data_IF_058556818449
#
_entry.id   IF_058556818449
#
_cell.length_a   1.000
_cell.length_b   1.000
_cell.length_c   1.000
_cell.angle_alpha   90.00
_cell.angle_beta   90.00
_cell.angle_gamma   90.00
#
_symmetry.space_group_name_H-M   'P 1'
#
loop_
_entity.id
_entity.type
_entity.pdbx_description
1 polymer ?
#
# COMPACT_ATOMS: atom_id res chain seq x y z
N UNK A 1 -11.98 -16.72 27.39
CA UNK A 1 -12.00 -18.15 26.33
C UNK A 1 -10.29 -17.54 25.14
N UNK A 2 -9.20 -18.69 25.93
CA UNK A 2 -7.98 -18.58 25.25
C UNK A 2 -8.32 -18.73 23.73
N UNK A 3 -7.94 -17.97 22.62
CA UNK A 3 -7.61 -17.75 21.32
C UNK A 3 -6.34 -18.70 20.99
N UNK A 4 -6.58 -19.26 20.22
CA UNK A 4 -5.30 -20.21 19.77
C UNK A 4 -4.57 -19.13 18.60
N UNK A 5 -3.61 -18.84 18.64
CA UNK A 5 -2.62 -18.36 18.27
C UNK A 5 -2.76 -18.72 16.56
N UNK A 6 -2.86 -19.93 16.39
CA UNK A 6 -2.56 -20.47 14.86
C UNK A 6 -3.79 -20.22 14.26
N UNK A 7 -5.24 -20.11 15.17
CA UNK A 7 -6.50 -20.18 14.28
C UNK A 7 -6.63 -17.91 14.05
N UNK A 8 -5.85 -17.86 15.13
CA UNK A 8 -5.52 -15.57 15.22
C UNK A 8 -4.65 -15.43 13.75
N UNK A 9 -3.58 -15.95 13.55
CA UNK A 9 -2.70 -15.84 12.75
C UNK A 9 -3.48 -16.10 11.21
N UNK A 10 -4.00 -17.25 10.94
CA UNK A 10 -4.24 -18.07 9.75
C UNK A 10 -6.11 -16.47 9.87
N UNK A 11 -6.56 -16.44 10.50
CA UNK A 11 -7.66 -15.24 10.03
C UNK A 11 -7.23 -13.56 10.01
N UNK A 12 -5.96 -13.19 10.70
CA UNK A 12 -5.37 -12.07 9.78
C UNK A 12 -5.04 -12.17 8.28
N UNK A 13 -4.38 -13.42 7.81
CA UNK A 13 -4.05 -13.61 6.97
C UNK A 13 -5.23 -14.28 5.90
N UNK A 14 -6.17 -14.50 6.29
CA UNK A 14 -7.40 -14.39 5.47
C UNK A 14 -8.46 -13.06 5.11
N UNK A 15 -8.04 -12.17 6.18
CA UNK A 15 -8.44 -11.30 5.76
C UNK A 15 -8.09 -10.04 4.75
N UNK A 16 -6.69 -10.55 5.16
CA UNK A 16 -5.47 -9.78 4.29
C UNK A 16 -5.78 -10.45 2.53
N UNK A 17 -6.19 -11.75 2.17
CA UNK A 17 -5.87 -12.29 1.37
C UNK A 17 -7.09 -11.38 0.74
N UNK A 18 -8.59 -11.50 1.54
CA UNK A 18 -9.63 -11.05 0.52
C UNK A 18 -9.58 -9.76 0.31
N UNK A 19 -9.05 -9.00 1.27
CA UNK A 19 -8.63 -7.34 0.70
C UNK A 19 -7.89 -7.29 -0.25
N UNK A 20 -6.91 -7.68 -0.46
CA UNK A 20 -6.08 -7.50 -1.53
C UNK A 20 -6.61 -8.17 -2.52
N UNK A 21 -7.33 -9.49 -2.92
CA UNK A 21 -7.66 -10.05 -4.09
C UNK A 21 -9.19 -8.84 -4.52
N UNK A 22 -9.84 -7.96 -3.82
CA UNK A 22 -10.88 -7.77 -4.15
C UNK A 22 -10.44 -6.02 -4.81
N UNK A 23 -9.12 -5.55 -3.87
CA UNK A 23 -8.43 -4.31 -4.35
C UNK A 23 -7.96 -4.54 -6.24
N UNK A 24 -7.25 -5.23 -5.93
CA UNK A 24 -6.37 -6.10 -7.39
C UNK A 24 -7.64 -5.88 -8.15
N UNK A 25 -8.36 -7.04 -8.22
CA UNK A 25 -9.52 -7.16 -9.01
C UNK A 25 -10.26 -5.63 -9.35
N UNK A 26 -10.70 -4.75 -8.81
CA UNK A 26 -11.35 -3.28 -8.85
C UNK A 26 -10.62 -2.15 -9.84
N UNK A 27 -9.01 -2.09 -9.18
CA UNK A 27 -8.06 -1.26 -9.80
C UNK A 27 -7.48 -2.16 -11.54
N UNK A 28 -8.10 -3.00 -11.65
CA UNK A 28 -7.81 -3.69 -12.99
C UNK A 28 -8.50 -2.68 -13.69
N UNK A 29 -9.66 -2.05 -13.17
CA UNK A 29 -10.61 -1.23 -14.70
C UNK A 29 -9.87 -0.12 -14.50
N UNK A 30 -8.58 0.44 -13.84
CA UNK A 30 -8.24 1.87 -14.17
C UNK A 30 -6.94 1.50 -14.81
N UNK A 31 -6.83 0.21 -14.92
CA UNK A 31 -5.21 0.11 -15.82
C UNK A 31 -4.15 -0.61 -15.02
N UNK A 32 -4.59 -0.16 -13.75
CA UNK A 32 -3.06 -0.95 -12.52
C UNK A 32 -3.94 -2.52 -11.55
N UNK A 33 -2.60 -2.87 -11.13
CA UNK A 33 -2.34 -3.51 -10.31
C UNK A 33 -2.62 -3.04 -8.97
N UNK A 34 -3.04 -4.19 -8.00
CA UNK A 34 -2.44 -3.38 -6.34
C UNK A 34 -1.34 -3.13 -6.19
N UNK A 35 -0.13 -3.63 -6.51
CA UNK A 35 1.02 -3.76 -6.14
C UNK A 35 1.82 -2.40 -7.14
N UNK A 36 1.14 -1.88 -8.40
CA UNK A 36 1.48 -1.15 -8.98
C UNK A 36 1.06 0.21 -7.94
N UNK A 37 -0.03 0.20 -7.68
CA UNK A 37 -1.08 1.42 -6.72
C UNK A 37 -0.16 1.53 -5.57
N UNK A 38 0.07 0.53 -4.83
CA UNK A 38 0.75 1.04 -3.47
C UNK A 38 1.87 1.03 -3.66
N UNK A 39 2.81 1.10 -4.96
CA UNK A 39 3.95 2.14 -5.13
C UNK A 39 3.75 3.20 -5.71
N UNK A 40 2.86 3.39 -6.30
CA UNK A 40 2.25 4.72 -6.75
C UNK A 40 2.28 5.87 -5.56
N UNK A 41 1.59 5.25 -4.26
CA UNK A 41 1.01 5.48 -2.94
C UNK A 41 2.17 5.88 -2.46
N UNK A 42 3.01 5.08 -2.17
CA UNK A 42 4.18 5.22 -1.67
C UNK A 42 5.12 5.96 -1.69
N UNK A 43 5.22 6.30 -3.30
CA UNK A 43 6.05 7.60 -3.46
C UNK A 43 5.16 8.85 -3.36
N UNK A 44 4.02 8.66 -3.79
CA UNK A 44 3.14 10.12 -3.60
C UNK A 44 3.20 10.73 -2.18
N UNK A 45 3.19 9.62 -1.18
CA UNK A 45 3.93 10.14 -0.04
C UNK A 45 5.10 10.42 0.41
N UNK A 46 6.22 10.27 0.11
CA UNK A 46 7.46 10.58 0.26
C UNK A 46 8.14 10.57 -1.20
N UNK A 47 7.70 12.01 -1.58
CA UNK A 47 8.18 12.35 -3.35
C UNK A 47 9.61 12.18 -3.03
N UNK A 48 10.52 11.67 -3.47
CA UNK A 48 12.07 11.48 -3.71
C UNK A 48 12.88 10.68 -2.77
N UNK A 49 11.85 9.40 -2.70
CA UNK A 49 12.17 8.20 -2.07
C UNK A 49 13.25 7.33 -2.77
N UNK A 50 14.25 6.81 -2.06
CA UNK A 50 14.63 5.75 -2.78
C UNK A 50 13.86 4.21 -3.06
N UNK A 51 14.57 3.55 -3.88
CA UNK A 51 14.36 2.18 -3.96
C UNK A 51 14.05 1.32 -2.43
N UNK A 52 15.54 1.66 -1.31
CA UNK A 52 15.31 0.98 -0.17
C UNK A 52 13.90 1.42 0.53
N UNK A 53 13.52 2.59 0.58
CA UNK A 53 12.88 3.02 1.42
C UNK A 53 11.36 2.87 0.75
N UNK A 54 11.42 2.94 -0.49
CA UNK A 54 9.68 2.34 -1.19
C UNK A 54 9.93 0.70 -0.59
N UNK A 55 10.55 0.03 -0.72
CA UNK A 55 10.53 -1.32 -0.60
C UNK A 55 9.75 -1.80 1.07
N UNK A 56 10.49 -0.68 2.07
CA UNK A 56 10.33 -1.23 3.07
C UNK A 56 8.49 -0.71 3.76
N UNK A 57 8.61 0.46 2.72
CA UNK A 57 6.71 0.60 2.66
C UNK A 57 5.67 -0.06 2.38
N UNK A 58 6.57 -0.58 1.57
CA UNK A 58 5.79 -1.71 0.67
C UNK A 58 5.80 -2.99 1.04
N UNK A 59 6.18 -3.38 1.74
CA UNK A 59 6.42 -4.62 2.47
C UNK A 59 6.95 -5.85 1.48
N UNK A 60 8.25 -4.96 0.85
CA UNK A 60 8.66 -5.64 -0.88
C UNK A 60 10.31 -5.98 -0.28
N UNK A 61 11.08 -6.56 -0.98
CA UNK A 61 12.33 -6.65 -0.94
C UNK A 61 12.96 -5.48 -1.93
N UNK A 62 14.27 -5.26 -1.74
CA UNK A 62 14.59 -3.77 -2.78
C UNK A 62 14.53 -4.12 -4.08
N UNK A 63 15.00 -5.72 -4.91
CA UNK A 63 14.69 -5.61 -6.34
C UNK A 63 13.41 -6.23 -6.58
N UNK A 64 12.69 -6.66 -5.63
CA UNK A 64 10.98 -6.48 -5.77
C UNK A 64 10.69 -5.60 -6.68
N UNK A 65 10.96 -4.03 -5.64
CA UNK A 65 10.62 -2.92 -5.87
C UNK A 65 11.27 -1.89 -6.74
N UNK A 66 12.54 -2.67 -7.22
CA UNK A 66 13.02 -1.76 -7.99
C UNK A 66 12.49 -2.24 -10.08
N UNK A 67 12.13 -3.40 -9.87
CA UNK A 67 11.48 -4.35 -10.82
C UNK A 67 10.75 -3.65 -11.14
N UNK A 68 9.47 -3.56 -10.47
CA UNK A 68 8.53 -2.79 -10.37
C UNK A 68 8.40 -1.40 -10.79
N UNK A 69 9.03 -0.65 -10.12
CA UNK A 69 9.13 0.68 -10.31
C UNK A 69 9.97 1.11 -12.06
N UNK A 70 10.55 -0.07 -12.11
CA UNK A 70 11.07 0.18 -13.83
C UNK A 70 9.92 -0.14 -14.68
N UNK A 71 8.88 -0.79 -14.63
CA UNK A 71 7.55 -1.00 -15.44
C UNK A 71 6.81 0.00 -15.37
N UNK A 72 7.19 1.08 -14.45
CA UNK A 72 6.14 2.03 -14.00
C UNK A 72 7.12 3.32 -14.33
N UNK A 73 8.29 3.59 -14.54
CA UNK A 73 8.84 4.24 -15.26
C UNK A 73 8.70 3.91 -17.11
N UNK A 74 8.60 2.80 -17.72
CA UNK A 74 8.13 2.08 -18.57
C UNK A 74 6.59 3.08 -19.06
N UNK A 75 5.73 3.14 -18.29
CA UNK A 75 4.26 3.39 -18.55
C UNK A 75 4.58 4.69 -18.72
N UNK A 76 5.47 5.58 -18.47
CA UNK A 76 5.43 7.16 -17.56
C UNK A 76 4.84 7.35 -16.57
N UNK A 77 4.44 6.48 -15.60
CA UNK A 77 4.06 7.39 -14.27
C UNK A 77 4.80 8.12 -13.17
N UNK A 78 6.18 7.03 -12.98
CA UNK A 78 6.98 7.22 -12.39
C UNK A 78 8.43 7.63 -12.84
N UNK A 79 9.40 8.82 -12.48
CA UNK A 79 10.30 9.64 -12.91
C UNK A 79 11.55 9.41 -12.18
N UNK A 80 12.61 8.38 -12.40
CA UNK A 80 13.50 8.25 -11.60
C UNK A 80 15.03 9.20 -11.89
N UNK A 81 15.45 9.80 -10.97
CA UNK A 81 16.48 11.21 -11.05
C UNK A 81 17.51 11.18 -10.12
N UNK A 82 18.79 11.30 -10.31
CA UNK A 82 19.90 11.26 -9.74
C UNK A 82 19.76 12.09 -8.08
N UNK A 83 20.13 11.38 -6.92
CA UNK A 83 19.98 12.19 -5.43
C UNK A 83 21.26 12.45 -5.75
N UNK A 84 21.40 12.58 -3.69
CA UNK A 84 22.69 12.78 -3.26
C UNK A 84 23.58 11.52 -3.42
N UNK A 85 25.22 11.41 -4.03
CA UNK A 85 25.85 10.30 -3.86
C UNK A 85 25.48 9.24 -5.30
N UNK A 86 25.07 7.90 -4.79
CA UNK A 86 24.57 6.53 -5.40
C UNK A 86 23.16 6.73 -5.51
N UNK A 87 21.87 7.63 -4.31
CA UNK A 87 21.24 7.81 -4.43
C UNK A 87 20.10 8.00 -6.04
N UNK A 88 18.97 7.04 -5.95
CA UNK A 88 18.40 7.04 -7.41
C UNK A 88 16.97 7.87 -6.44
N UNK A 89 16.27 8.66 -6.69
CA UNK A 89 15.07 9.24 -6.21
C UNK A 89 13.84 8.71 -7.27
N UNK A 90 12.58 8.75 -6.55
CA UNK A 90 11.43 8.64 -7.56
C UNK A 90 10.51 9.31 -6.91
N UNK A 91 9.66 10.08 -8.07
CA UNK A 91 8.80 11.40 -8.13
C UNK A 91 7.70 10.46 -9.28
N UNK A 92 6.24 11.02 -8.64
CA UNK A 92 4.98 10.72 -9.84
C UNK A 92 5.32 11.70 -10.68
N UNK A 93 5.26 11.58 -11.82
CA UNK A 93 4.55 11.91 -13.25
C UNK A 93 3.41 12.69 -12.84
N UNK A 94 2.89 13.39 -13.57
CA UNK A 94 1.80 14.01 -13.90
C UNK A 94 0.49 13.13 -14.12
N UNK A 95 1.10 11.77 -15.13
CA UNK A 95 0.07 10.42 -15.66
C UNK A 95 -0.26 9.71 -14.22
N UNK A 96 1.00 9.64 -13.71
CA UNK A 96 1.13 8.85 -12.03
C UNK A 96 0.32 9.37 -10.81
N UNK A 97 0.57 10.53 -10.54
CA UNK A 97 -0.59 10.80 -9.79
C UNK A 97 -2.26 11.06 -10.22
N UNK A 98 -2.44 11.26 -11.55
CA UNK A 98 -3.59 10.35 -11.94
C UNK A 98 -4.19 9.55 -12.06
N UNK A 99 -3.16 8.47 -12.25
CA UNK A 99 -3.64 7.02 -11.77
C UNK A 99 -3.92 6.52 -10.11
N UNK A 100 -3.09 7.35 -9.75
CA UNK A 100 -2.80 7.16 -7.79
C UNK A 100 -4.23 7.72 -7.39
N UNK A 101 -4.68 9.51 -8.03
CA UNK A 101 -6.16 9.44 -7.96
C UNK A 101 -7.23 8.82 -8.16
N UNK A 102 -7.09 7.98 -8.84
CA UNK A 102 -8.01 7.63 -9.53
C UNK A 102 -8.68 6.42 -8.70
N UNK A 103 -7.32 5.63 -8.53
CA UNK A 103 -7.20 4.53 -7.56
C UNK A 103 -7.69 4.47 -6.11
N UNK A 104 -7.49 5.91 -5.39
CA UNK A 104 -7.95 6.06 -4.39
C UNK A 104 -9.78 5.79 -4.09
N UNK A 105 -10.13 6.60 -5.15
CA UNK A 105 -11.47 6.51 -5.20
C UNK A 105 -11.93 5.06 -5.17
N UNK A 106 -11.69 3.73 -6.08
CA UNK A 106 -11.99 2.54 -6.43
C UNK A 106 -11.26 1.95 -4.98
N UNK A 107 -10.26 2.15 -4.16
CA UNK A 107 -10.33 1.85 -3.02
C UNK A 107 -10.60 2.13 -1.65
N UNK A 108 -11.39 3.13 -1.58
CA UNK A 108 -12.26 3.96 -0.75
C UNK A 108 -13.33 2.99 -0.88
N UNK A 109 -13.64 2.78 -1.98
CA UNK A 109 -15.04 2.17 -2.23
C UNK A 109 -14.85 0.31 -1.97
N UNK A 110 -13.89 -0.45 -2.82
CA UNK A 110 -13.68 -1.66 -2.26
C UNK A 110 -13.75 -1.97 -0.81
N UNK A 111 -12.30 -0.53 0.45
CA UNK A 111 -12.61 -1.01 1.12
C UNK A 111 -14.01 -0.91 2.46
N UNK A 112 -14.59 0.45 1.78
CA UNK A 112 -15.76 0.03 2.47
C UNK A 112 -16.77 -0.94 2.55
N UNK A 113 -16.43 -1.51 1.46
CA UNK A 113 -17.16 -3.18 1.55
C UNK A 113 -16.40 -4.10 2.27
N UNK A 114 -15.56 -4.50 2.26
CA UNK A 114 -14.94 -5.06 3.39
C UNK A 114 -15.11 -4.87 4.53
N UNK A 115 -14.95 -3.51 5.05
CA UNK A 115 -14.96 -3.30 6.24
C UNK A 115 -16.98 -3.24 6.91
N UNK A 116 -17.65 -3.17 6.15
CA UNK A 116 -19.09 -2.89 5.98
C UNK A 116 -19.46 -3.63 7.56
N UNK A 117 -19.52 -4.78 7.63
CA UNK A 117 -19.26 -5.67 8.86
C UNK A 117 -19.41 -5.31 10.42
N UNK A 118 -18.60 -4.19 10.43
CA UNK A 118 -17.81 -3.31 11.65
C UNK A 118 -18.53 -1.94 11.53
N UNK A 119 -19.00 -1.67 12.54
CA UNK A 119 -19.37 -0.75 13.53
C UNK A 119 -18.07 0.03 13.36
N UNK A 120 -18.83 1.63 13.19
CA UNK A 120 -17.33 2.43 13.51
C UNK A 120 -16.37 2.19 14.73
N UNK A 121 -16.65 2.13 16.26
CA UNK A 121 -15.88 1.70 17.13
C UNK A 121 -15.17 0.23 17.03
N UNK A 122 -15.64 -0.57 16.04
CA UNK A 122 -15.00 -1.77 15.65
C UNK A 122 -13.89 -1.65 15.04
N UNK A 123 -14.27 -0.79 14.45
CA UNK A 123 -12.94 -0.72 13.38
C UNK A 123 -11.80 0.62 14.34
N UNK A 124 -11.84 1.60 14.68
CA UNK A 124 -11.12 2.09 15.38
C UNK A 124 -10.62 0.93 16.15
N UNK A 125 -11.27 -0.13 17.11
CA UNK A 125 -10.39 -1.30 17.83
C UNK A 125 -9.76 -2.13 17.25
N UNK A 126 -10.01 -2.31 15.97
CA UNK A 126 -9.53 -3.46 15.15
C UNK A 126 -8.05 -2.27 14.54
N UNK A 127 -7.63 -1.12 14.04
CA UNK A 127 -6.93 -0.51 13.65
C UNK A 127 -6.03 -0.21 14.96
N UNK A 128 -6.30 -0.06 15.93
CA UNK A 128 -5.31 -0.15 17.21
C UNK A 128 -4.66 -1.28 17.33
N UNK A 129 -5.37 -2.43 17.40
CA UNK A 129 -4.84 -3.39 17.95
C UNK A 129 -3.78 -4.01 16.69
N UNK A 130 -3.86 -3.62 15.28
CA UNK A 130 -3.19 -3.86 14.22
C UNK A 130 -1.97 -3.62 14.18
N UNK A 131 -2.34 -2.07 14.77
CA UNK A 131 -0.83 -1.07 14.96
C UNK A 131 0.29 -1.80 15.81
N UNK A 132 -0.69 -2.21 17.36
CA UNK A 132 0.05 -2.98 18.32
C UNK A 132 0.65 -4.26 17.30
N UNK A 133 0.26 -5.07 16.78
CA UNK A 133 1.04 -6.33 15.87
C UNK A 133 2.61 -5.58 14.99
N UNK A 134 2.03 -4.76 14.19
CA UNK A 134 2.97 -4.51 13.48
C UNK A 134 4.04 -3.35 14.25
N UNK A 135 3.91 -3.70 15.59
CA UNK A 135 5.20 -2.43 16.18
C UNK A 135 5.33 -1.43 16.45
N UNK A 136 4.13 -0.33 15.31
CA UNK A 136 3.82 1.03 15.36
C UNK A 136 3.45 1.59 17.02
N UNK A 137 3.71 2.64 17.28
CA UNK A 137 2.88 3.08 18.68
C UNK A 137 1.68 4.21 17.86
N UNK A 138 1.01 4.25 18.55
CA UNK A 138 -0.25 4.53 18.09
C UNK A 138 0.04 6.41 17.63
N UNK A 139 1.19 6.93 18.36
CA UNK A 139 1.35 8.63 18.29
C UNK A 139 2.17 8.33 16.41
N UNK A 140 2.44 7.59 16.12
CA UNK A 140 3.17 7.77 14.91
C UNK A 140 2.62 7.53 13.54
N UNK A 141 1.17 7.63 13.55
CA UNK A 141 0.62 6.90 12.71
C UNK A 141 -0.48 8.18 12.20
N UNK A 142 0.64 9.04 11.44
CA UNK A 142 -0.45 10.49 10.98
C UNK A 142 -1.20 10.07 9.75
N UNK A 143 -1.95 10.89 9.32
CA UNK A 143 -2.96 11.08 8.40
C UNK A 143 -2.15 10.31 6.91
#
# INVERSE_FOLDING_TARGET
MVVELQILGRAVKAAQYRQHRALDSRLASIGSTLAQWDALRAIGRTPGASARQLAAATFQSEQAFGTLAGRLVVQGLVDRQPGHGRRIEHHLTPEGQRVLTAGHGVAESVLAECFEGLAETEREALLGLLRKIEGRPEDEAGP
#
